data_IF_103028664629
#
_entry.id   IF_103028664629
#
_cell.length_a   1.000
_cell.length_b   1.000
_cell.length_c   1.000
_cell.angle_alpha   90.00
_cell.angle_beta   90.00
_cell.angle_gamma   90.00
#
_symmetry.space_group_name_H-M   'P 1'
#
loop_
_entity.id
_entity.type
_entity.pdbx_description
1 polymer ?
#
# COMPACT_ATOMS: atom_id res chain seq x y z
N UNK A 1 -30.41 -43.25 -34.68
CA UNK A 1 -30.39 -42.98 -33.22
C UNK A 1 -29.47 -42.43 -32.53
N UNK A 2 -28.63 -43.95 -32.55
CA UNK A 2 -27.30 -43.49 -31.56
C UNK A 2 -26.34 -42.20 -31.92
N UNK A 3 -26.28 -42.33 -33.31
CA UNK A 3 -25.62 -40.90 -33.60
C UNK A 3 -25.92 -39.51 -33.23
N UNK A 4 -27.36 -39.48 -33.44
CA UNK A 4 -27.94 -37.67 -32.76
C UNK A 4 -27.51 -37.94 -30.76
N UNK A 5 -27.57 -39.23 -30.78
CA UNK A 5 -27.18 -39.24 -29.12
C UNK A 5 -26.10 -38.74 -28.60
N UNK A 6 -25.22 -39.63 -29.51
CA UNK A 6 -23.74 -39.30 -29.05
C UNK A 6 -23.16 -37.72 -29.25
N UNK A 7 -23.88 -37.51 -30.60
CA UNK A 7 -23.36 -35.85 -30.65
C UNK A 7 -24.32 -34.85 -29.65
N UNK A 8 -25.27 -34.82 -29.27
CA UNK A 8 -25.46 -35.15 -27.74
C UNK A 8 -25.15 -34.86 -27.04
N UNK A 9 -24.13 -35.52 -26.29
CA UNK A 9 -23.56 -36.20 -25.22
C UNK A 9 -22.31 -35.45 -25.44
N UNK A 10 -22.14 -35.13 -27.05
CA UNK A 10 -20.42 -34.20 -26.76
C UNK A 10 -20.55 -32.86 -26.65
N UNK A 11 -22.01 -32.63 -26.92
CA UNK A 11 -22.10 -30.98 -26.98
C UNK A 11 -22.30 -30.35 -25.63
N UNK A 12 -23.12 -31.61 -24.82
CA UNK A 12 -23.32 -31.38 -23.14
C UNK A 12 -22.10 -31.50 -22.83
N UNK A 13 -21.15 -32.45 -23.09
CA UNK A 13 -19.92 -32.34 -22.51
C UNK A 13 -18.59 -31.36 -22.39
N UNK A 14 -18.87 -30.70 -23.70
CA UNK A 14 -17.96 -29.07 -24.34
C UNK A 14 -18.73 -28.23 -23.51
N UNK A 15 -20.11 -27.51 -23.55
CA UNK A 15 -21.22 -27.11 -22.35
C UNK A 15 -20.61 -27.33 -21.27
N UNK A 16 -20.63 -28.41 -20.33
CA UNK A 16 -20.58 -29.02 -19.08
C UNK A 16 -19.04 -28.47 -18.61
N UNK A 17 -18.14 -28.81 -19.52
CA UNK A 17 -16.40 -28.42 -19.25
C UNK A 17 -16.22 -26.83 -19.10
N UNK A 18 -16.92 -25.84 -20.08
CA UNK A 18 -16.66 -24.51 -20.26
C UNK A 18 -17.48 -23.94 -19.30
N UNK A 19 -18.50 -24.70 -18.72
CA UNK A 19 -19.27 -24.28 -17.55
C UNK A 19 -18.73 -23.76 -16.56
N UNK A 20 -18.14 -25.21 -16.29
CA UNK A 20 -17.15 -25.32 -14.99
C UNK A 20 -15.80 -24.38 -14.82
N UNK A 21 -15.27 -24.52 -16.22
CA UNK A 21 -14.50 -23.59 -16.27
C UNK A 21 -14.40 -22.03 -16.07
N UNK A 22 -15.65 -21.22 -16.39
CA UNK A 22 -16.33 -20.11 -16.31
C UNK A 22 -16.68 -19.84 -14.55
N UNK A 23 -17.10 -20.86 -14.21
CA UNK A 23 -17.39 -21.23 -12.80
C UNK A 23 -15.92 -21.03 -11.97
N UNK A 24 -15.37 -21.77 -12.18
CA UNK A 24 -13.51 -21.55 -11.31
C UNK A 24 -12.85 -20.37 -11.41
N UNK A 25 -13.11 -19.73 -12.75
CA UNK A 25 -12.38 -18.75 -13.06
C UNK A 25 -13.24 -17.28 -12.21
N UNK A 26 -15.03 -17.45 -11.99
CA UNK A 26 -16.03 -16.83 -11.18
C UNK A 26 -15.32 -17.00 -9.77
N UNK A 27 -15.35 -18.19 -9.09
CA UNK A 27 -14.60 -18.28 -7.29
C UNK A 27 -13.64 -17.70 -7.43
N UNK A 28 -12.29 -17.97 -8.39
CA UNK A 28 -11.41 -17.60 -8.11
C UNK A 28 -11.23 -16.14 -7.95
N UNK A 29 -11.77 -15.17 -8.88
CA UNK A 29 -12.52 -13.32 -8.82
C UNK A 29 -12.94 -13.44 -7.39
N UNK A 30 -14.00 -14.06 -7.05
CA UNK A 30 -14.60 -14.13 -5.51
C UNK A 30 -13.66 -14.36 -4.86
N UNK A 31 -12.61 -15.24 -4.42
CA UNK A 31 -11.97 -15.01 -3.48
C UNK A 31 -10.63 -14.49 -3.39
N UNK A 32 -10.03 -13.42 -4.32
CA UNK A 32 -9.68 -12.66 -5.23
C UNK A 32 -9.77 -11.16 -4.76
N UNK A 33 -10.28 -11.02 -6.11
CA UNK A 33 -10.80 -9.50 -6.58
C UNK A 33 -11.47 -8.28 -5.80
N UNK A 34 -12.63 -9.65 -5.46
CA UNK A 34 -13.70 -9.26 -4.47
C UNK A 34 -13.73 -10.19 -2.81
N UNK A 35 -11.81 -9.94 -2.07
CA UNK A 35 -11.87 -10.28 -1.22
C UNK A 35 -11.00 -9.19 -0.32
N UNK A 36 -11.64 -8.40 0.23
CA UNK A 36 -11.10 -7.57 0.94
C UNK A 36 -9.55 -8.57 2.18
N UNK A 37 -9.85 -9.53 2.54
CA UNK A 37 -8.93 -10.07 3.21
C UNK A 37 -7.83 -10.67 1.95
N UNK A 38 -8.01 -10.81 0.35
CA UNK A 38 -7.05 -11.49 -0.27
C UNK A 38 -6.25 -10.04 -0.50
N UNK A 39 -6.93 -8.62 -0.82
CA UNK A 39 -6.18 -7.54 -0.86
C UNK A 39 -5.13 -7.14 0.33
N UNK A 40 -5.72 -7.35 1.84
CA UNK A 40 -5.57 -6.69 2.49
C UNK A 40 -4.07 -7.74 2.71
N UNK A 41 -4.31 -9.19 2.36
CA UNK A 41 -2.63 -9.77 2.47
C UNK A 41 -1.69 -8.83 1.77
N UNK A 42 -2.22 -9.05 0.35
CA UNK A 42 -1.00 -8.52 -0.57
C UNK A 42 -0.46 -7.46 -0.14
N UNK A 43 -1.52 -6.27 0.72
CA UNK A 43 -0.78 -4.94 1.26
C UNK A 43 0.27 -5.25 2.36
N UNK A 44 -0.19 -6.36 3.16
CA UNK A 44 0.61 -6.76 3.79
C UNK A 44 2.06 -7.56 3.81
N UNK A 45 2.33 -8.03 2.46
CA UNK A 45 3.26 -8.63 1.53
C UNK A 45 3.85 -7.45 1.34
N UNK A 46 3.87 -6.40 0.99
CA UNK A 46 4.24 -5.10 -0.04
C UNK A 46 5.05 -4.60 0.95
N UNK A 47 6.60 -4.32 0.60
CA UNK A 47 7.19 -3.50 1.02
C UNK A 47 7.18 -1.80 1.06
N UNK A 48 6.17 -1.43 1.76
CA UNK A 48 5.78 0.00 1.72
C UNK A 48 6.90 0.89 2.20
N UNK A 49 7.64 0.26 3.14
CA UNK A 49 8.87 0.96 3.50
C UNK A 49 9.79 1.59 2.63
N UNK A 50 10.13 0.50 1.71
CA UNK A 50 10.92 0.38 0.77
C UNK A 50 10.37 1.40 -0.33
N UNK A 51 9.08 1.44 -1.11
CA UNK A 51 8.40 2.29 -1.74
C UNK A 51 8.62 3.75 -1.16
N UNK A 52 8.68 3.71 0.24
CA UNK A 52 8.39 5.37 0.44
C UNK A 52 10.05 5.77 0.47
N UNK A 53 10.60 5.22 0.66
CA UNK A 53 12.41 5.23 0.80
C UNK A 53 12.90 5.76 -0.61
N UNK A 54 12.44 4.73 -1.62
CA UNK A 54 12.81 4.63 -3.43
C UNK A 54 12.28 6.42 -3.60
N UNK A 55 10.98 6.47 -3.43
CA UNK A 55 10.53 8.21 -3.71
C UNK A 55 10.98 8.89 -2.92
N UNK A 56 11.32 9.11 -1.57
CA UNK A 56 12.00 10.00 -1.09
C UNK A 56 13.52 10.23 -1.83
N UNK A 57 14.65 9.17 -2.26
CA UNK A 57 15.36 9.30 -2.42
C UNK A 57 15.53 9.60 -3.62
N UNK A 58 14.40 9.58 -4.75
CA UNK A 58 14.36 10.12 -5.92
C UNK A 58 14.04 11.57 -6.23
N UNK A 59 13.31 11.89 -5.63
CA UNK A 59 12.63 13.19 -5.46
C UNK A 59 13.94 14.58 -4.56
N UNK A 60 15.22 13.97 -4.16
CA UNK A 60 16.01 14.60 -3.11
C UNK A 60 17.45 14.40 -4.09
N UNK A 61 17.74 13.52 -5.23
CA UNK A 61 18.79 13.07 -6.30
C UNK A 61 19.88 12.77 -5.31
N UNK A 62 19.04 11.73 -4.26
CA UNK A 62 20.06 10.74 -3.54
C UNK A 62 21.24 11.42 -2.81
N UNK A 63 21.86 12.39 -3.10
CA UNK A 63 22.99 12.96 -2.19
C UNK A 63 23.00 14.10 -1.50
N UNK A 64 21.98 14.93 -1.55
CA UNK A 64 21.66 15.65 -0.50
C UNK A 64 20.37 15.60 0.80
N UNK A 65 20.24 14.12 0.74
CA UNK A 65 19.26 13.92 1.98
C UNK A 65 20.79 13.62 3.26
N UNK A 66 19.79 14.65 4.07
CA UNK A 66 20.29 14.32 5.44
C UNK A 66 20.87 12.78 6.08
N UNK A 67 22.08 12.55 6.69
CA UNK A 67 22.01 11.21 7.30
C UNK A 67 21.11 10.98 8.35
N UNK A 68 20.89 11.68 9.19
CA UNK A 68 19.52 11.55 10.01
C UNK A 68 17.93 11.41 9.53
N UNK A 69 17.82 11.79 8.37
CA UNK A 69 16.64 11.49 7.34
C UNK A 69 16.73 9.69 7.40
N UNK A 70 18.26 9.52 6.56
CA UNK A 70 18.64 8.38 6.12
C UNK A 70 18.52 7.20 7.46
N UNK A 71 18.98 7.65 8.47
CA UNK A 71 19.05 6.72 9.55
C UNK A 71 17.01 6.03 9.83
N UNK A 72 16.49 7.19 9.69
CA UNK A 72 15.02 7.37 9.79
C UNK A 72 14.57 6.58 8.87
N UNK A 73 14.87 6.50 7.53
CA UNK A 73 14.06 5.51 6.22
C UNK A 73 14.97 3.85 6.59
N UNK A 74 16.18 3.78 6.99
CA UNK A 74 16.58 2.60 7.21
C UNK A 74 15.81 1.63 8.51
N UNK A 75 16.20 2.55 9.73
CA UNK A 75 15.49 2.35 10.86
C UNK A 75 14.45 2.40 11.42
N UNK A 76 13.87 3.65 11.64
CA UNK A 76 12.00 3.38 11.55
C UNK A 76 10.92 3.28 10.71
N UNK A 77 11.86 3.82 9.57
CA UNK A 77 10.59 3.54 8.68
C UNK A 77 10.28 2.22 8.40
N UNK A 78 10.20 1.19 8.15
CA UNK A 78 10.20 -0.10 8.38
C UNK A 78 8.83 -0.49 9.71
N UNK A 79 9.14 -0.06 10.63
CA UNK A 79 8.43 -0.19 11.67
C UNK A 79 6.90 0.69 11.92
N UNK A 80 7.70 1.91 11.35
CA UNK A 80 6.30 3.19 10.87
C UNK A 80 5.02 2.65 9.63
N UNK A 81 6.03 1.45 8.89
CA UNK A 81 5.44 1.14 7.67
C UNK A 81 3.82 0.14 7.91
N UNK A 82 4.02 -0.44 9.30
CA UNK A 82 2.76 -1.78 9.74
C UNK A 82 1.72 -0.59 10.16
N UNK A 83 2.09 0.65 10.42
CA UNK A 83 0.83 1.72 11.17
C UNK A 83 -0.18 2.22 9.90
N UNK A 84 0.82 2.12 8.47
CA UNK A 84 0.47 2.81 7.44
C UNK A 84 -0.27 1.82 6.49
N UNK A 85 0.33 0.08 6.83
CA UNK A 85 -0.53 -0.81 6.12
C UNK A 85 -2.13 -1.22 6.79
N UNK A 86 -1.65 -0.86 8.03
CA UNK A 86 -3.25 -0.83 8.81
C UNK A 86 -4.22 0.23 8.39
N UNK A 87 -3.93 1.73 8.20
CA UNK A 87 -4.35 2.50 8.08
C UNK A 87 -4.79 1.60 6.36
N UNK A 88 -4.29 1.56 5.64
CA UNK A 88 -4.54 1.03 4.05
C UNK A 88 -5.50 0.01 4.24
N UNK A 89 -4.73 -0.72 5.16
CA UNK A 89 -6.24 -2.12 5.30
C UNK A 89 -7.50 -1.44 5.64
N UNK A 90 -7.74 -0.67 6.66
CA UNK A 90 -8.90 0.12 6.98
C UNK A 90 -9.63 0.83 5.59
N UNK A 91 -9.12 1.41 4.95
CA UNK A 91 -9.55 2.76 3.71
C UNK A 91 -9.77 1.19 3.17
N UNK A 92 -9.74 -0.07 2.48
CA UNK A 92 -9.87 -0.85 1.46
C UNK A 92 -11.06 -1.85 2.61
N UNK A 93 -11.37 -2.14 3.38
CA UNK A 93 -12.50 -2.50 4.06
C UNK A 93 -13.24 -1.62 3.98
N UNK A 94 -13.53 -0.31 4.13
CA UNK A 94 -14.30 0.69 3.66
C UNK A 94 -15.00 0.45 3.38
N UNK A 95 -13.91 0.70 1.36
CA UNK A 95 -14.25 0.43 -0.03
C UNK A 95 -15.11 -0.67 -0.18
N UNK A 96 -14.20 -1.61 0.07
CA UNK A 96 -14.86 -3.00 0.23
C UNK A 96 -16.31 -3.11 0.35
N UNK A 97 -16.77 -2.78 1.55
CA UNK A 97 -18.31 -2.82 2.46
C UNK A 97 -19.20 -1.98 1.22
N UNK A 98 -18.27 -0.70 0.96
CA UNK A 98 -19.34 -0.42 0.15
C UNK A 98 -19.52 -1.15 -1.35
N UNK A 99 -18.54 -1.56 -1.94
CA UNK A 99 -18.66 -2.38 -3.30
C UNK A 99 -19.49 -3.73 -3.21
N UNK A 100 -19.70 -4.04 -1.76
CA UNK A 100 -20.20 -5.19 -1.63
C UNK A 100 -21.80 -5.20 -1.34
N UNK A 101 -21.99 -3.51 -1.27
CA UNK A 101 -23.58 -3.22 -1.18
C UNK A 101 -23.83 -3.55 0.59
N UNK A 102 -22.76 -3.47 1.70
CA UNK A 102 -23.07 -3.20 3.36
C UNK A 102 -23.52 -1.75 3.14
N UNK A 103 -22.50 -0.96 2.55
CA UNK A 103 -22.99 0.34 2.79
C UNK A 103 -23.59 1.30 1.46
N UNK A 104 -24.48 2.37 1.39
CA UNK A 104 -25.26 2.22 0.67
C UNK A 104 -24.19 4.10 -0.12
N UNK A 105 -23.14 4.61 0.69
CA UNK A 105 -22.67 5.58 0.60
C UNK A 105 -21.29 5.37 0.70
N UNK A 106 -20.13 5.90 -0.04
CA UNK A 106 -18.91 6.14 -0.12
C UNK A 106 -18.32 7.50 -0.85
N UNK A 107 -17.61 8.18 0.61
CA UNK A 107 -16.89 9.23 -0.12
C UNK A 107 -15.22 8.88 0.34
N UNK A 108 -14.90 9.40 -0.63
CA UNK A 108 -13.06 8.90 -0.93
C UNK A 108 -12.60 9.97 0.03
N UNK A 109 -12.74 11.27 -0.13
CA UNK A 109 -12.43 12.17 0.71
C UNK A 109 -12.31 12.08 2.40
N UNK A 110 -13.67 11.48 2.99
CA UNK A 110 -13.50 11.16 4.15
C UNK A 110 -12.75 9.52 4.42
N UNK A 111 -13.12 8.96 3.55
CA UNK A 111 -12.26 7.01 3.51
C UNK A 111 -10.90 7.48 4.25
N UNK A 112 -9.86 8.52 2.80
CA UNK A 112 -8.99 8.53 2.63
C UNK A 112 -7.93 9.77 4.06
N UNK A 113 -8.91 10.97 4.11
CA UNK A 113 -8.71 11.57 5.23
C UNK A 113 -8.44 11.04 6.54
N UNK A 114 -10.10 10.20 6.83
CA UNK A 114 -9.72 9.13 8.22
C UNK A 114 -8.82 8.22 8.41
N UNK A 115 -8.24 7.66 7.04
CA UNK A 115 -7.36 6.68 7.57
C UNK A 115 -5.78 6.92 6.76
N UNK A 116 -5.61 7.05 5.74
CA UNK A 116 -3.82 7.14 5.55
C UNK A 116 -3.76 8.38 5.34
N UNK A 117 -4.54 9.43 5.61
CA UNK A 117 -4.04 11.08 5.71
C UNK A 117 -4.46 11.11 7.67
N UNK A 118 -4.90 10.47 7.97
CA UNK A 118 -4.92 10.58 9.87
C UNK A 118 -3.61 11.25 10.01
N UNK A 119 -4.12 12.48 10.56
CA UNK A 119 -2.88 13.51 11.82
C UNK A 119 -2.28 12.69 13.16
N UNK A 120 -2.77 11.42 13.36
CA UNK A 120 -2.38 10.68 14.52
C UNK A 120 -1.51 9.90 13.72
N UNK A 121 -1.58 9.76 12.35
CA UNK A 121 -0.10 9.11 11.45
C UNK A 121 0.60 9.78 11.02
N UNK A 122 0.57 10.89 11.03
CA UNK A 122 2.05 11.97 10.99
C UNK A 122 2.66 12.47 12.34
N UNK A 123 1.21 12.56 13.32
CA UNK A 123 2.01 12.86 15.23
C UNK A 123 2.85 11.26 15.20
N UNK A 124 2.31 10.16 15.05
CA UNK A 124 3.07 9.05 15.33
C UNK A 124 4.54 8.98 14.54
N UNK A 125 4.91 9.25 13.44
CA UNK A 125 5.76 9.09 12.16
C UNK A 125 6.50 10.55 12.70
N UNK A 126 6.37 11.61 13.24
CA UNK A 126 7.10 12.88 13.83
C UNK A 126 8.02 12.07 15.28
N UNK A 127 7.13 11.51 16.40
CA UNK A 127 7.85 11.19 17.40
C UNK A 127 8.85 9.77 17.31
N UNK A 128 8.54 9.37 15.86
CA UNK A 128 9.75 8.21 15.74
C UNK A 128 10.91 9.29 14.72
N UNK A 129 11.10 10.49 14.48
CA UNK A 129 11.93 11.12 13.78
C UNK A 129 13.04 11.64 14.95
N UNK A 130 14.01 11.51 14.50
CA UNK A 130 14.95 12.43 15.60
C UNK A 130 15.68 13.66 15.22
N UNK A 131 14.03 14.87 15.64
CA UNK A 131 14.51 15.93 14.73
C UNK A 131 15.58 16.77 15.53
N UNK A 132 16.10 16.66 16.62
CA UNK A 132 17.32 17.25 17.13
C UNK A 132 18.29 16.96 15.86
N UNK A 133 18.72 15.89 15.76
CA UNK A 133 20.04 15.27 14.45
C UNK A 133 19.67 16.01 13.47
N UNK A 134 18.21 15.78 12.35
CA UNK A 134 18.14 16.22 11.79
C UNK A 134 17.79 17.69 11.40
N UNK A 135 17.20 18.27 12.17
CA UNK A 135 17.93 19.79 12.87
C UNK A 135 19.43 20.28 12.67
N UNK A 136 19.64 19.23 13.47
CA UNK A 136 21.30 19.82 13.75
C UNK A 136 21.74 19.61 12.31
N UNK A 137 22.02 18.54 11.53
CA UNK A 137 22.54 18.78 10.79
C UNK A 137 22.02 19.58 9.62
N UNK A 138 20.87 19.62 9.36
CA UNK A 138 20.42 21.10 8.58
C UNK A 138 20.89 22.23 8.73
N UNK A 139 21.20 22.82 9.80
CA UNK A 139 21.62 23.90 10.31
C UNK A 139 23.45 23.61 9.70
N UNK A 140 24.01 22.88 10.35
CA UNK A 140 25.08 22.52 10.26
C UNK A 140 25.64 23.08 8.54
N UNK A 141 25.09 21.88 7.44
CA UNK A 141 24.90 22.42 6.47
C UNK A 141 24.82 24.06 5.93
N UNK A 142 23.64 24.57 6.60
CA UNK A 142 23.46 25.85 5.81
C UNK A 142 24.91 26.76 6.78
N UNK A 143 24.96 26.39 7.71
CA UNK A 143 26.43 27.27 8.53
C UNK A 143 27.28 27.58 7.65
N UNK A 144 27.41 27.03 6.85
CA UNK A 144 29.10 26.89 5.79
C UNK A 144 30.61 27.28 6.88
N UNK A 145 31.46 27.42 5.61
CA UNK A 145 32.70 27.20 6.23
C UNK A 145 33.23 28.88 6.82
N UNK A 146 32.26 29.58 6.28
CA UNK A 146 32.47 30.82 6.84
C UNK A 146 32.07 32.08 8.00
N UNK A 147 32.25 31.01 9.39
CA UNK A 147 32.44 31.49 10.40
C UNK A 147 33.51 32.38 11.02
N UNK A 148 33.44 32.72 12.45
CA UNK A 148 34.62 33.50 13.03
C UNK A 148 35.43 32.23 13.16
N UNK A 149 36.65 32.21 12.84
CA UNK A 149 37.67 31.33 13.44
C UNK A 149 37.88 31.30 15.16
N UNK A 150 37.36 32.33 15.66
CA UNK A 150 36.89 32.37 17.22
C UNK A 150 36.13 32.19 17.55
N UNK A 151 34.87 31.78 17.32
CA UNK A 151 33.98 31.76 17.74
C UNK A 151 32.96 30.39 16.93
N UNK A 152 33.90 29.28 16.21
CA UNK A 152 33.23 28.54 15.28
C UNK A 152 33.42 27.06 16.52
N UNK A 153 33.97 27.40 16.98
CA UNK A 153 33.76 25.97 18.21
C UNK A 153 31.96 26.04 18.74
N UNK A 154 31.71 27.23 19.25
CA UNK A 154 30.71 27.11 19.47
C UNK A 154 29.56 26.28 18.56
N UNK A 155 29.69 25.73 16.78
CA UNK A 155 28.98 24.99 16.28
C UNK A 155 28.76 24.00 16.25
N UNK A 156 29.40 23.22 17.23
CA UNK A 156 30.24 22.02 17.72
C UNK A 156 28.76 22.00 19.12
N UNK A 157 28.07 22.51 19.34
CA UNK A 157 27.28 23.09 20.45
C UNK A 157 25.90 23.35 19.94
N UNK A 158 25.90 22.99 18.35
CA UNK A 158 24.45 23.04 18.10
C UNK A 158 23.66 22.07 18.31
N UNK A 159 24.14 20.63 18.83
CA UNK A 159 23.26 20.05 19.17
C UNK A 159 22.38 19.78 20.48
N UNK A 160 23.08 20.43 21.41
CA UNK A 160 22.91 20.87 22.76
C UNK A 160 21.38 22.20 22.40
N UNK A 161 21.52 22.57 21.40
CA UNK A 161 20.45 23.48 21.28
C UNK A 161 19.32 22.33 20.88
N UNK A 162 19.82 22.24 19.88
CA UNK A 162 18.69 21.34 18.86
C UNK A 162 18.12 20.33 19.69
N UNK A 163 18.67 19.72 20.73
CA UNK A 163 17.62 18.78 21.66
C UNK A 163 16.69 19.45 22.74
N UNK A 164 17.45 20.47 23.07
CA UNK A 164 16.28 21.53 23.33
C UNK A 164 14.72 21.85 23.05
N UNK A 165 15.05 21.83 21.67
CA UNK A 165 14.18 22.38 20.27
C UNK A 165 13.58 20.64 20.40
N UNK A 166 13.59 19.63 20.60
CA UNK A 166 12.73 18.68 20.15
C UNK A 166 11.14 18.66 20.68
N UNK A 167 10.97 19.20 22.00
CA UNK A 167 9.17 19.82 21.67
C UNK A 167 8.63 20.91 21.02
N UNK A 168 9.23 21.63 20.75
CA UNK A 168 9.21 22.51 20.24
C UNK A 168 9.23 21.95 18.12
N UNK A 169 9.43 21.57 17.64
CA UNK A 169 9.28 20.19 16.65
C UNK A 169 7.85 19.39 16.53
N UNK A 170 7.76 18.90 17.17
CA UNK A 170 6.64 18.47 17.84
C UNK A 170 5.62 18.92 18.35
N UNK A 171 5.45 20.09 18.65
CA UNK A 171 4.62 21.27 19.13
C UNK A 171 3.91 21.85 17.53
N UNK A 172 4.89 21.95 17.11
CA UNK A 172 4.60 22.96 15.12
C UNK A 172 3.98 21.93 14.26
N UNK A 173 4.74 20.71 14.53
CA UNK A 173 3.93 19.82 13.59
C UNK A 173 2.29 19.49 13.95
N UNK A 174 2.29 19.51 15.27
CA UNK A 174 0.68 19.41 15.65
C UNK A 174 -0.02 20.97 15.31
N UNK A 175 0.44 21.88 14.82
CA UNK A 175 0.22 23.02 14.20
C UNK A 175 -0.16 23.24 12.72
N UNK A 176 0.87 22.59 12.32
CA UNK A 176 1.10 22.75 10.73
C UNK A 176 -0.06 21.71 10.33
N UNK A 177 0.01 20.35 10.71
CA UNK A 177 -0.82 18.62 9.96
C UNK A 177 -2.44 19.46 9.45
N UNK A 178 -3.00 20.00 10.83
CA UNK A 178 -4.44 20.19 10.46
C UNK A 178 -4.73 20.80 9.40
N UNK A 179 -3.86 21.98 9.22
CA UNK A 179 -4.47 22.97 7.96
C UNK A 179 -3.62 22.47 6.99
N UNK A 180 -2.92 21.42 6.82
CA UNK A 180 -1.75 21.06 5.50
C UNK A 180 -3.17 19.72 5.04
N UNK A 181 -3.35 18.95 6.28
CA UNK A 181 -4.88 18.07 5.89
C UNK A 181 -6.13 18.53 5.54
N UNK A 182 -6.61 19.49 5.92
CA UNK A 182 -7.79 19.84 5.45
C UNK A 182 -7.06 20.67 4.06
N UNK A 183 -6.39 21.34 3.81
CA UNK A 183 -5.83 22.00 2.30
C UNK A 183 -5.81 20.64 1.19
N UNK A 184 -5.29 19.50 1.92
CA UNK A 184 -5.39 18.16 0.94
C UNK A 184 -6.41 18.13 0.45
N UNK A 185 -7.33 17.64 1.43
CA UNK A 185 -8.45 16.96 1.43
C UNK A 185 -9.63 18.14 0.79
N UNK A 186 -9.24 19.53 0.27
CA UNK A 186 -10.05 20.64 -0.29
C UNK A 186 -10.81 20.84 0.67
N UNK A 187 -10.97 20.60 2.28
CA UNK A 187 -11.66 21.71 3.22
C UNK A 187 -11.26 23.29 3.45
N UNK A 188 -10.39 23.33 2.94
CA UNK A 188 -9.42 24.42 3.24
C UNK A 188 -9.29 25.02 1.91
N UNK A 189 -9.89 26.44 1.04
CA UNK A 189 -9.29 26.72 -0.27
C UNK A 189 -7.91 26.90 0.02
N UNK A 190 -7.24 27.32 0.76
CA UNK A 190 -5.94 27.84 1.15
C UNK A 190 -5.20 27.57 2.06
N UNK A 191 -3.98 27.16 1.90
CA UNK A 191 -3.09 26.60 3.05
C UNK A 191 -1.87 27.71 3.02
N UNK A 192 -2.16 28.47 4.06
CA UNK A 192 -1.20 29.55 4.74
C UNK A 192 -0.59 29.14 6.13
N UNK A 193 0.38 28.40 6.50
CA UNK A 193 0.84 28.62 7.50
C UNK A 193 2.33 28.98 7.49
N UNK A 194 2.69 30.07 8.66
CA UNK A 194 3.69 30.18 9.00
C UNK A 194 4.20 30.16 10.48
N UNK A 195 5.39 28.96 10.59
CA UNK A 195 6.12 28.73 11.52
C UNK A 195 7.16 29.79 11.62
N UNK A 196 7.38 30.48 13.15
CA UNK A 196 8.07 31.61 13.35
C UNK A 196 9.23 30.80 13.78
N UNK A 197 10.46 30.97 13.61
CA UNK A 197 11.55 30.72 14.16
C UNK A 197 12.16 31.43 15.12
N UNK A 198 11.58 32.59 15.90
CA UNK A 198 12.18 33.33 16.80
C UNK A 198 12.12 32.20 17.99
N UNK A 199 11.54 31.22 18.35
CA UNK A 199 11.42 30.53 19.86
C UNK A 199 12.74 29.69 19.57
N UNK A 200 13.10 28.72 18.63
CA UNK A 200 14.51 28.37 18.06
C UNK A 200 15.60 29.37 18.20
N UNK A 201 15.44 30.15 17.68
CA UNK A 201 16.55 31.41 17.63
C UNK A 201 17.17 31.97 18.85
N UNK A 202 16.06 31.92 20.19
CA UNK A 202 16.10 32.68 21.38
C UNK A 202 17.11 31.05 22.20
N UNK A 203 16.41 29.98 22.01
CA UNK A 203 16.72 28.63 22.70
C UNK A 203 18.39 28.72 22.11
N UNK A 204 18.47 28.30 20.55
CA UNK A 204 20.10 28.35 20.26
C UNK A 204 20.61 30.16 20.85
N UNK A 205 20.44 30.99 20.71
CA UNK A 205 20.70 32.11 21.78
C UNK A 205 21.61 31.67 22.84
N UNK A 206 20.42 31.69 23.72
CA UNK A 206 20.65 31.02 25.28
C UNK A 206 21.61 30.31 25.70
N UNK A 207 21.34 29.07 24.47
CA UNK A 207 22.18 27.50 24.94
C UNK A 207 23.84 27.69 24.02
N UNK A 208 24.05 28.45 23.07
CA UNK A 208 25.49 29.22 22.74
C UNK A 208 25.91 29.71 23.75
N UNK A 209 24.98 31.22 24.34
CA UNK A 209 25.57 32.10 24.81
C UNK A 209 26.44 30.91 26.34
N UNK A 210 25.52 30.49 27.30
CA UNK A 210 25.72 29.65 28.10
C UNK A 210 26.86 29.11 28.07
N UNK A 211 27.26 28.00 27.16
CA UNK A 211 28.63 27.49 26.20
C UNK A 211 29.58 28.54 26.23
N UNK A 212 29.43 29.79 25.49
CA UNK A 212 30.46 30.70 25.50
C UNK A 212 30.99 31.46 26.75
N UNK A 213 29.98 31.51 27.78
CA UNK A 213 30.48 32.45 28.97
C UNK A 213 31.02 30.97 30.07
N UNK A 214 30.53 29.87 29.66
CA UNK A 214 31.88 28.98 30.63
C UNK A 214 32.96 28.87 30.05
N UNK A 215 33.10 28.72 28.91
CA UNK A 215 34.80 28.25 27.71
C UNK A 215 34.38 29.72 26.98
N UNK A 216 34.92 30.89 27.34
CA UNK A 216 35.40 32.02 26.82
C UNK A 216 36.44 31.40 25.92
N UNK A 217 36.90 32.10 24.66
CA UNK A 217 38.06 32.09 23.69
C UNK A 217 38.88 32.70 24.38
N UNK A 218 40.28 32.00 24.47
CA UNK A 218 41.47 32.56 24.48
C UNK A 218 42.00 34.05 24.33
N UNK A 219 41.29 34.19 22.96
CA UNK A 219 41.96 35.62 22.41
C UNK A 219 40.77 36.77 22.91
N UNK A 220 39.71 36.48 23.98
CA UNK A 220 39.12 37.29 24.72
C UNK A 220 39.50 37.01 25.94
N UNK A 221 39.92 36.33 26.67
CA UNK A 221 40.37 36.71 27.80
C UNK A 221 41.03 38.00 28.96
N UNK A 222 41.80 38.86 28.10
CA UNK A 222 41.78 40.11 28.58
C UNK A 222 40.27 41.27 28.44
N UNK A 223 39.48 41.11 28.02
CA UNK A 223 37.76 41.71 27.21
C UNK A 223 37.34 42.05 28.18
N UNK A 224 36.56 43.16 28.48
CA UNK A 224 35.96 43.50 29.32
C UNK A 224 34.44 42.70 29.13
N UNK A 225 33.34 42.28 30.13
CA UNK A 225 32.42 41.17 30.33
C UNK A 225 31.18 41.92 28.73
N UNK A 226 31.10 43.45 28.50
CA UNK A 226 30.25 44.11 27.88
C UNK A 226 31.28 43.71 26.45
N UNK A 227 32.32 44.21 26.40
CA UNK A 227 33.36 43.74 24.81
C UNK A 227 33.16 42.57 24.71
N UNK A 228 33.17 41.36 25.34
CA UNK A 228 32.70 39.45 25.06
C UNK A 228 31.26 39.47 24.70
N UNK A 229 30.02 40.17 25.55
CA UNK A 229 28.62 40.19 24.82
C UNK A 229 28.75 40.53 23.67
N UNK A 230 29.29 42.13 23.13
CA UNK A 230 29.16 42.39 21.84
C UNK A 230 30.18 41.59 20.54
N UNK A 231 31.01 40.58 21.33
CA UNK A 231 31.29 39.85 20.18
C UNK A 231 30.57 38.79 19.38
N UNK A 232 30.03 37.87 20.97
CA UNK A 232 28.92 36.99 20.68
C UNK A 232 27.90 37.30 20.15
N UNK A 233 27.25 38.63 20.25
CA UNK A 233 26.32 39.04 19.81
C UNK A 233 26.54 39.68 17.95
N UNK A 234 27.66 39.90 17.47
CA UNK A 234 27.97 40.26 16.42
C UNK A 234 27.74 38.74 15.70
N UNK A 235 28.82 37.40 16.29
CA UNK A 235 28.87 36.20 15.88
C UNK A 235 27.35 35.85 15.63
N UNK A 236 26.31 36.08 16.50
CA UNK A 236 25.17 35.18 16.69
C UNK A 236 24.28 36.42 15.34
N UNK A 237 23.86 37.20 16.17
CA UNK A 237 23.10 37.89 15.18
C UNK A 237 23.50 38.73 13.87
N UNK A 238 24.67 38.52 13.00
CA UNK A 238 25.70 39.05 12.31
C UNK A 238 25.85 38.08 11.46
N UNK A 239 26.69 37.03 11.82
CA UNK A 239 26.79 35.56 10.81
C UNK A 239 26.33 34.14 11.08
N UNK A 240 25.35 34.51 12.11
CA UNK A 240 24.53 32.82 12.49
C UNK A 240 23.39 32.99 11.44
N UNK A 241 22.51 34.08 12.53
CA UNK A 241 21.14 33.93 12.75
C UNK A 241 20.51 34.78 11.18
N UNK A 242 21.85 35.42 10.12
CA UNK A 242 20.89 36.17 8.84
C UNK A 242 20.88 35.21 7.39
N UNK A 243 21.75 33.72 7.79
CA UNK A 243 21.81 32.70 7.30
C UNK A 243 20.96 31.81 6.90
N UNK A 244 19.86 31.98 8.08
CA UNK A 244 18.80 31.24 8.87
C UNK A 244 16.96 32.30 8.31
N UNK A 245 15.88 31.82 7.54
CA UNK A 245 15.01 32.34 7.44
C UNK A 245 14.31 32.47 8.83
N UNK A 246 13.20 34.25 8.74
CA UNK A 246 12.96 34.58 10.45
C UNK A 246 11.30 33.31 10.46
N UNK A 247 10.48 32.79 9.61
CA UNK A 247 9.81 31.92 9.63
C UNK A 247 9.78 30.84 8.32
N UNK A 248 9.48 29.65 8.64
CA UNK A 248 9.32 28.99 7.27
C UNK A 248 7.75 29.35 6.93
N UNK A 249 7.13 29.51 5.62
CA UNK A 249 5.81 29.47 4.95
C UNK A 249 6.21 28.69 3.90
N UNK A 250 4.45 27.86 4.83
CA UNK A 250 4.37 26.51 3.97
C UNK A 250 2.95 27.26 3.34
N UNK A 251 2.79 27.45 2.23
CA UNK A 251 1.56 27.71 1.32
C UNK A 251 1.31 27.09 -0.09
N UNK A 252 0.18 27.34 -0.70
CA UNK A 252 -0.14 26.53 -1.90
C UNK A 252 0.65 26.29 -2.97
N UNK A 253 1.68 27.28 -2.66
CA UNK A 253 2.64 26.63 -3.74
C UNK A 253 3.43 25.28 -3.59
N UNK A 254 3.88 24.74 -1.69
CA UNK A 254 4.27 24.07 -1.24
C UNK A 254 4.05 23.14 -1.76
N UNK A 255 2.59 22.48 -2.14
CA UNK A 255 1.75 21.39 -2.54
C UNK A 255 0.96 21.91 -4.27
N UNK A 256 1.81 22.38 -4.45
CA UNK A 256 1.20 22.46 -6.49
C UNK A 256 0.74 21.80 -6.53
N UNK A 257 -0.39 21.55 -6.95
CA UNK A 257 -1.70 20.72 -7.82
C UNK A 257 -1.62 19.74 -7.08
N UNK A 258 -1.30 19.22 -5.99
CA UNK A 258 -1.33 18.07 -5.09
C UNK A 258 -2.97 17.64 -4.86
N UNK A 259 -3.72 18.87 -4.05
CA UNK A 259 -5.15 18.95 -3.87
C UNK A 259 -5.93 18.72 -4.53
N UNK A 260 -5.39 19.18 -6.20
CA UNK A 260 -6.16 18.97 -6.86
C UNK A 260 -6.37 17.55 -8.02
N UNK A 261 -4.69 16.91 -7.93
CA UNK A 261 -4.58 15.92 -8.29
C UNK A 261 -5.05 14.44 -7.79
N UNK A 262 -5.25 15.02 -6.04
CA UNK A 262 -5.37 14.22 -5.36
C UNK A 262 -7.34 13.88 -5.30
N UNK A 263 -8.20 14.66 -5.70
CA UNK A 263 -9.14 14.91 -5.95
C UNK A 263 -9.15 14.61 -7.11
N UNK A 264 -9.03 14.84 -8.34
CA UNK A 264 -9.25 14.58 -9.49
C UNK A 264 -8.83 12.86 -9.77
N UNK A 265 -8.42 11.97 -8.84
CA UNK A 265 -7.46 10.68 -8.50
C UNK A 265 -8.88 9.89 -7.83
N UNK A 266 -9.07 10.55 -6.58
CA UNK A 266 -10.22 10.28 -6.03
C UNK A 266 -11.57 10.17 -6.77
N UNK A 267 -12.07 10.96 -7.54
CA UNK A 267 -12.75 11.32 -8.25
C UNK A 267 -13.26 10.15 -9.51
N UNK A 268 -12.12 9.99 -10.09
CA UNK A 268 -11.89 9.17 -11.05
C UNK A 268 -11.97 7.66 -10.56
N UNK A 269 -11.01 7.20 -9.24
CA UNK A 269 -11.83 6.00 -8.21
C UNK A 269 -13.36 5.92 -8.14
N UNK A 270 -13.80 6.83 -7.76
CA UNK A 270 -14.76 6.51 -7.69
C UNK A 270 -16.25 5.97 -8.90
N UNK A 271 -15.67 6.68 -9.72
CA UNK A 271 -16.27 6.49 -11.01
C UNK A 271 -16.40 4.88 -11.29
N UNK A 272 -15.27 3.95 -10.85
CA UNK A 272 -14.82 2.87 -11.40
C UNK A 272 -15.49 2.04 -10.06
N UNK A 273 -15.40 2.66 -9.18
CA UNK A 273 -16.02 1.89 -7.95
C UNK A 273 -17.49 1.44 -8.21
N UNK A 274 -18.17 2.89 -8.56
CA UNK A 274 -19.58 2.87 -8.55
C UNK A 274 -19.77 1.94 -9.90
N UNK A 275 -18.78 1.90 -11.29
CA UNK A 275 -19.08 0.79 -12.19
C UNK A 275 -18.55 -0.73 -11.80
N UNK A 276 -17.95 -0.78 -11.25
CA UNK A 276 -17.43 -2.02 -10.11
C UNK A 276 -19.11 -3.00 -9.61
N UNK A 277 -19.27 -1.96 -8.38
CA UNK A 277 -20.89 -1.90 -8.03
C UNK A 277 -21.86 -2.50 -8.62
N UNK A 278 -22.10 -1.24 -9.72
CA UNK A 278 -23.14 -1.99 -10.71
C UNK A 278 -22.87 -3.32 -11.64
N UNK A 279 -21.70 -3.74 -11.92
CA UNK A 279 -21.49 -4.99 -12.42
C UNK A 279 -21.11 -5.99 -11.55
N UNK A 280 -20.81 -5.54 -10.52
CA UNK A 280 -21.12 -6.93 -9.57
C UNK A 280 -22.77 -7.46 -9.34
N UNK A 281 -23.66 -7.01 -9.49
CA UNK A 281 -25.26 -7.23 -9.98
C UNK A 281 -24.97 -8.50 -10.69
N UNK A 282 -24.41 -7.91 -11.89
CA UNK A 282 -24.43 -8.69 -13.37
C UNK A 282 -23.50 -10.06 -13.11
N UNK A 283 -22.50 -9.85 -12.18
CA UNK A 283 -21.38 -10.75 -12.04
C UNK A 283 -22.44 -12.20 -10.74
N UNK A 284 -23.06 -11.83 -10.02
CA UNK A 284 -23.91 -12.47 -9.39
C UNK A 284 -24.78 -13.94 -9.89
N UNK A 285 -25.89 -12.31 -10.61
CA UNK A 285 -26.52 -12.98 -11.27
C UNK A 285 -25.85 -14.14 -12.36
N UNK A 286 -24.90 -13.53 -12.86
CA UNK A 286 -24.27 -14.68 -14.21
C UNK A 286 -23.46 -15.85 -13.58
N UNK A 287 -23.06 -15.27 -12.33
CA UNK A 287 -22.71 -17.25 -11.32
C UNK A 287 -23.40 -17.86 -10.62
N UNK A 288 -24.46 -17.04 -10.14
CA UNK A 288 -25.34 -18.58 -9.61
C UNK A 288 -26.40 -18.98 -11.04
N UNK A 289 -26.90 -18.04 -12.02
CA UNK A 289 -27.48 -18.42 -13.33
C UNK A 289 -26.04 -19.82 -13.95
N UNK A 290 -24.99 -19.31 -13.86
CA UNK A 290 -24.20 -20.98 -13.96
C UNK A 290 -23.79 -21.66 -13.66
N UNK A 291 -23.98 -21.73 -12.13
CA UNK A 291 -23.97 -22.86 -10.69
C UNK A 291 -25.95 -23.79 -11.40
N UNK A 292 -26.74 -23.14 -11.97
CA UNK A 292 -27.64 -23.69 -12.33
C UNK A 292 -28.07 -24.92 -13.05
N UNK A 293 -26.76 -23.65 -14.59
CA UNK A 293 -26.61 -24.27 -15.87
C UNK A 293 -26.12 -25.57 -15.74
N UNK A 294 -25.23 -25.84 -15.03
CA UNK A 294 -24.01 -27.02 -14.66
C UNK A 294 -25.31 -27.88 -13.98
N UNK A 295 -26.20 -27.84 -13.33
CA UNK A 295 -26.89 -28.58 -12.78
C UNK A 295 -27.98 -29.34 -13.79
N UNK A 296 -28.47 -28.46 -14.21
CA UNK A 296 -29.34 -28.77 -16.02
C UNK A 296 -28.83 -29.38 -16.91
N UNK A 297 -27.12 -28.93 -17.44
CA UNK A 297 -26.30 -29.89 -18.21
C UNK A 297 -26.47 -31.32 -17.56
N UNK A 298 -25.90 -31.38 -16.63
CA UNK A 298 -26.24 -33.16 -15.64
C UNK A 298 -27.31 -33.30 -15.68
N UNK A 299 -28.59 -33.04 -15.57
CA UNK A 299 -30.00 -33.43 -15.53
C UNK A 299 -30.73 -33.93 -17.14
N UNK A 300 -29.88 -33.21 -18.20
CA UNK A 300 -29.93 -33.55 -19.72
C UNK A 300 -29.35 -34.58 -19.99
N UNK A 301 -28.16 -35.26 -19.52
CA UNK A 301 -27.49 -35.90 -19.83
C UNK A 301 -28.27 -37.04 -18.95
N UNK A 302 -28.77 -36.60 -17.91
CA UNK A 302 -29.08 -37.77 -16.95
C UNK A 302 -30.54 -38.40 -17.75
N UNK A 303 -31.16 -37.44 -18.35
CA UNK A 303 -32.09 -37.80 -19.35
C UNK A 303 -31.95 -38.43 -19.95
N UNK A 304 -30.78 -38.71 -21.18
CA UNK A 304 -30.41 -39.32 -22.40
C UNK A 304 -30.09 -40.48 -22.31
N UNK A 305 -29.37 -40.47 -21.06
CA UNK A 305 -28.50 -41.75 -21.10
C UNK A 305 -30.11 -42.91 -19.77
N UNK A 306 -30.75 -41.98 -18.69
CA UNK A 306 -31.79 -43.01 -18.18
C UNK A 306 -31.57 -43.99 -17.41
N UNK A 307 -30.03 -43.56 -17.14
CA UNK A 307 -29.24 -44.48 -15.94
C UNK A 307 -27.78 -43.72 -15.77
N UNK A 308 -28.29 -43.47 -14.21
CA UNK A 308 -27.74 -42.99 -13.26
C UNK A 308 -25.75 -43.13 -13.09
N UNK A 309 -25.40 -44.67 -13.52
CA UNK A 309 -24.11 -45.07 -13.55
C UNK A 309 -23.68 -44.55 -14.95
N UNK A 310 -24.63 -44.41 -15.83
CA UNK A 310 -23.42 -44.20 -16.89
C UNK A 310 -23.61 -42.12 -17.31
N UNK A 311 -24.41 -41.78 -16.07
CA UNK A 311 -24.58 -40.18 -16.07
C UNK A 311 -23.69 -39.87 -15.29
N UNK A 312 -23.29 -40.40 -14.32
CA UNK A 312 -22.36 -40.79 -13.44
C UNK A 312 -20.80 -40.57 -14.00
N UNK A 313 -20.71 -41.69 -14.14
CA UNK A 313 -19.36 -41.70 -15.41
C UNK A 313 -19.20 -40.35 -16.44
N UNK A 314 -20.10 -40.30 -17.06
CA UNK A 314 -19.74 -39.08 -18.17
C UNK A 314 -19.57 -38.08 -17.67
N UNK A 315 -20.06 -37.13 -16.87
CA UNK A 315 -20.59 -35.78 -15.71
C UNK A 315 -18.76 -36.31 -14.84
N UNK A 316 -18.58 -37.43 -14.38
CA UNK A 316 -16.75 -37.85 -13.53
C UNK A 316 -15.61 -37.53 -14.72
N UNK A 317 -16.04 -38.08 -16.00
CA UNK A 317 -14.74 -37.94 -17.30
C UNK A 317 -14.58 -36.44 -17.48
N UNK A 318 -16.22 -36.04 -17.32
CA UNK A 318 -15.53 -34.11 -17.94
C UNK A 318 -14.99 -33.11 -16.61
N UNK A 319 -15.66 -33.73 -15.20
CA UNK A 319 -15.21 -32.75 -14.17
C UNK A 319 -13.37 -33.30 -13.91
N UNK A 320 -13.18 -34.81 -14.10
CA UNK A 320 -11.71 -35.26 -14.16
C UNK A 320 -10.91 -34.64 -15.02
N UNK A 321 -11.08 -34.65 -16.63
CA UNK A 321 -10.48 -33.71 -17.63
C UNK A 321 -10.33 -32.99 -17.02
N UNK A 322 -11.62 -31.73 -16.84
CA UNK A 322 -11.44 -30.58 -16.15
C UNK A 322 -10.44 -30.13 -14.98
N UNK A 323 -10.30 -30.86 -14.03
CA UNK A 323 -9.70 -30.61 -12.82
C UNK A 323 -8.20 -31.02 -13.18
N UNK A 324 -8.04 -31.73 -14.47
CA UNK A 324 -6.40 -32.04 -14.58
C UNK A 324 -5.72 -31.08 -15.76
N UNK A 325 -6.84 -30.76 -16.29
CA UNK A 325 -6.49 -29.49 -17.40
C UNK A 325 -6.30 -28.50 -16.28
N UNK A 326 -6.56 -27.97 -15.89
CA UNK A 326 -6.94 -26.47 -14.78
C UNK A 326 -5.64 -26.93 -13.98
N UNK A 327 -5.26 -28.35 -13.00
CA UNK A 327 -4.21 -28.48 -12.29
C UNK A 327 -2.87 -27.96 -13.09
N UNK A 328 -2.62 -28.68 -14.24
CA UNK A 328 -1.55 -28.63 -15.19
C UNK A 328 -1.75 -26.84 -15.85
N UNK A 329 -2.86 -26.36 -15.95
CA UNK A 329 -2.67 -24.86 -16.31
C UNK A 329 -2.41 -24.17 -15.58
N UNK A 330 -2.43 -23.84 -14.23
CA UNK A 330 -1.78 -22.91 -13.04
C UNK A 330 0.02 -23.63 -13.14
N UNK A 331 0.08 -24.88 -13.16
CA UNK A 331 1.25 -25.22 -12.75
C UNK A 331 2.48 -24.90 -14.37
N UNK A 332 1.95 -24.72 -15.40
CA UNK A 332 2.35 -24.27 -16.24
C UNK A 332 2.31 -22.56 -15.87
N UNK A 333 1.44 -21.81 -15.82
CA UNK A 333 1.46 -20.55 -15.64
C UNK A 333 2.98 -19.90 -14.33
N UNK A 334 2.73 -20.88 -13.69
CA UNK A 334 3.57 -20.53 -12.30
C UNK A 334 5.17 -20.79 -12.62
N UNK A 335 5.04 -21.45 -13.31
CA UNK A 335 6.46 -21.73 -14.04
C UNK A 335 6.82 -20.59 -14.69
N UNK A 336 5.97 -19.94 -15.20
CA UNK A 336 6.48 -18.46 -16.08
C UNK A 336 6.67 -17.74 -15.61
N UNK A 337 5.66 -17.50 -14.47
CA UNK A 337 6.21 -16.29 -13.53
C UNK A 337 7.89 -16.08 -12.73
N UNK A 338 8.78 -16.38 -13.53
CA UNK A 338 10.32 -16.28 -12.88
C UNK A 338 10.38 -14.67 -12.44
N UNK A 339 10.73 -14.30 -11.52
CA UNK A 339 11.31 -12.84 -11.49
C UNK A 339 12.38 -12.35 -12.98
N UNK A 340 11.68 -11.41 -13.67
CA UNK A 340 12.23 -10.81 -14.94
C UNK A 340 11.72 -11.13 -16.11
N UNK A 341 10.45 -11.89 -15.84
CA UNK A 341 9.63 -12.60 -17.22
C UNK A 341 8.33 -11.30 -17.86
N UNK A 342 8.06 -10.50 -16.55
CA UNK A 342 7.25 -9.34 -16.29
C UNK A 342 8.09 -8.35 -16.97
N UNK A 343 7.39 -7.71 -18.32
CA UNK A 343 7.58 -6.29 -18.71
C UNK A 343 7.24 -4.99 -17.18
N UNK A 344 8.13 -4.66 -16.41
CA UNK A 344 7.62 -3.93 -15.51
C UNK A 344 8.72 -2.26 -15.52
N UNK A 345 8.88 -2.26 -16.60
CA UNK A 345 9.76 -0.59 -17.14
C UNK A 345 8.55 0.52 -16.37
N UNK A 346 9.09 1.27 -15.74
CA UNK A 346 8.92 2.55 -15.13
C UNK A 346 8.12 2.25 -13.46
N UNK A 347 8.46 0.93 -13.14
CA UNK A 347 7.14 0.38 -11.52
C UNK A 347 8.41 0.28 -10.25
N UNK A 348 8.01 0.97 -9.58
CA UNK A 348 9.12 0.86 -8.35
C UNK A 348 9.38 -0.64 -7.84
N UNK A 349 10.91 -0.85 -7.58
CA UNK A 349 11.40 -2.01 -7.49
C UNK A 349 10.80 -2.92 -6.91
N UNK A 350 10.00 -2.90 -5.20
CA UNK A 350 9.08 -3.27 -4.46
C UNK A 350 7.88 -4.07 -5.37
N UNK A 351 7.28 -3.06 -6.16
CA UNK A 351 6.14 -3.34 -6.88
C UNK A 351 6.65 -4.83 -7.43
N UNK A 352 7.68 -4.83 -8.67
CA UNK A 352 8.08 -5.56 -9.36
C UNK A 352 8.49 -6.77 -8.78
N UNK A 353 8.68 -6.88 -7.70
CA UNK A 353 9.14 -8.19 -6.76
C UNK A 353 7.68 -8.41 -6.18
N UNK A 354 6.87 -7.82 -5.76
CA UNK A 354 5.30 -8.47 -5.15
C UNK A 354 4.73 -8.62 -6.11
N UNK A 355 4.85 -8.00 -6.97
CA UNK A 355 3.45 -8.60 -8.12
C UNK A 355 3.75 -9.61 -8.57
N UNK A 356 4.92 -10.82 -8.92
CA UNK A 356 4.63 -12.60 -9.44
C UNK A 356 3.96 -13.26 -7.98
N UNK A 357 4.19 -12.81 -6.50
CA UNK A 357 3.51 -13.27 -5.47
C UNK A 357 1.76 -13.10 -5.62
N UNK A 358 1.56 -11.48 -5.87
CA UNK A 358 0.18 -11.68 -6.16
C UNK A 358 -0.53 -12.80 -7.16
N UNK A 359 0.41 -12.76 -8.19
CA UNK A 359 0.16 -13.54 -9.78
C UNK A 359 -0.42 -14.76 -8.72
N UNK A 360 0.53 -15.87 -8.26
CA UNK A 360 0.60 -16.61 -7.53
C UNK A 360 -0.88 -17.31 -6.79
N UNK A 361 -0.48 -16.28 -5.71
CA UNK A 361 -1.51 -16.45 -4.98
C UNK A 361 -3.01 -16.22 -4.91
N UNK A 362 -3.36 -15.21 -6.39
CA UNK A 362 -4.47 -15.12 -7.02
C UNK A 362 -5.04 -16.84 -7.82
N UNK A 363 -4.15 -17.43 -8.49
CA UNK A 363 -4.21 -18.34 -8.87
C UNK A 363 -4.54 -19.40 -7.59
N UNK A 364 -4.23 -19.22 -6.76
CA UNK A 364 -4.23 -20.15 -5.88
C UNK A 364 -5.96 -21.07 -5.04
N UNK A 365 -7.10 -20.13 -5.34
CA UNK A 365 -7.94 -20.75 -5.31
C UNK A 365 -8.72 -21.59 -6.53
N UNK A 366 -8.07 -21.11 -7.52
CA UNK A 366 -8.03 -22.00 -8.93
C UNK A 366 -7.58 -23.07 -8.92
N UNK A 367 -6.60 -23.52 -8.68
CA UNK A 367 -5.82 -24.72 -8.30
C UNK A 367 -6.64 -25.73 -7.11
N UNK A 368 -7.03 -25.42 -6.25
CA UNK A 368 -7.78 -26.24 -5.03
C UNK A 368 -8.64 -26.34 -5.55
N UNK A 369 -9.91 -25.59 -6.51
CA UNK A 369 -10.89 -25.90 -7.49
C UNK A 369 -10.81 -27.00 -8.04
N UNK A 370 -9.80 -26.98 -8.80
CA UNK A 370 -9.36 -27.53 -10.12
C UNK A 370 -9.05 -28.93 -9.58
N UNK A 371 -8.16 -29.26 -8.62
CA UNK A 371 -7.77 -30.15 -7.52
C UNK A 371 -9.49 -30.88 -6.66
N UNK A 372 -10.31 -29.92 -6.49
CA UNK A 372 -11.49 -30.92 -6.13
C UNK A 372 -12.22 -31.45 -7.46
N UNK A 373 -12.03 -30.55 -8.26
CA UNK A 373 -13.35 -30.97 -9.37
C UNK A 373 -12.30 -32.32 -9.89
N UNK A 374 -11.50 -32.70 -9.92
CA UNK A 374 -10.30 -34.00 -9.76
C UNK A 374 -10.73 -35.01 -9.30
N UNK A 375 -10.75 -34.60 -8.39
CA UNK A 375 -10.87 -35.84 -7.29
C UNK A 375 -13.05 -35.62 -6.88
N UNK A 376 -13.54 -35.30 -7.42
CA UNK A 376 -14.76 -35.35 -7.73
C UNK A 376 -15.18 -36.01 -8.67
N UNK A 377 -14.54 -35.86 -9.75
CA UNK A 377 -15.09 -36.32 -11.30
C UNK A 377 -14.26 -38.11 -11.01
N UNK A 378 -12.95 -38.20 -10.72
CA UNK A 378 -12.46 -39.41 -9.98
C UNK A 378 -13.40 -40.19 -9.47
N UNK A 379 -13.90 -39.79 -7.95
CA UNK A 379 -14.54 -40.57 -7.50
C UNK A 379 -16.28 -40.92 -8.17
N UNK A 380 -16.62 -40.24 -8.98
CA UNK A 380 -17.84 -40.24 -10.33
C UNK A 380 -17.82 -40.98 -11.10
N UNK A 381 -16.31 -41.59 -11.35
CA UNK A 381 -16.06 -42.48 -12.25
C UNK A 381 -15.89 -44.23 -11.76
N UNK A 382 -15.08 -43.82 -10.61
CA UNK A 382 -15.32 -45.07 -9.53
C UNK A 382 -16.57 -45.41 -8.85
N UNK A 383 -17.53 -44.74 -8.78
CA UNK A 383 -18.80 -44.81 -8.44
C UNK A 383 -19.70 -45.59 -9.33
N UNK A 384 -19.71 -44.90 -10.49
CA UNK A 384 -19.92 -45.58 -11.75
C UNK A 384 -19.86 -47.31 -11.62
N UNK A 385 -18.69 -47.23 -11.51
CA UNK A 385 -18.71 -48.53 -11.67
C UNK A 385 -19.07 -49.84 -10.66
N UNK A 386 -19.20 -49.19 -9.55
CA UNK A 386 -19.63 -49.84 -8.65
C UNK A 386 -21.32 -50.08 -8.72
N UNK A 387 -22.32 -48.80 -9.05
CA UNK A 387 -23.29 -49.34 -9.12
C UNK A 387 -23.57 -49.86 -10.81
N UNK A 388 -22.59 -50.34 -11.27
CA UNK A 388 -23.22 -50.99 -12.51
C UNK A 388 -23.85 -52.24 -12.03
N UNK A 389 -25.08 -52.45 -12.42
CA UNK A 389 -25.97 -53.72 -12.23
C UNK A 389 -25.03 -55.00 -12.50
N UNK A 390 -24.98 -56.33 -11.79
CA UNK A 390 -24.33 -57.03 -11.99
C UNK A 390 -25.39 -58.20 -12.38
N UNK A 391 -25.82 -58.12 -13.40
CA UNK A 391 -26.24 -59.09 -14.49
C UNK A 391 -25.81 -59.33 -15.58
N UNK A 392 -25.51 -60.39 -16.00
CA UNK A 392 -25.89 -61.77 -15.78
C UNK A 392 -24.69 -62.46 -15.57
N UNK A 393 -24.19 -63.54 -14.34
CA UNK A 393 -23.22 -64.87 -14.71
C UNK A 393 -24.39 -65.61 -15.42
N UNK A 394 -23.88 -66.46 -16.73
CA UNK A 394 -24.55 -67.39 -17.10
C UNK A 394 -23.96 -68.77 -16.20
N UNK A 395 -24.99 -69.42 -15.44
CA UNK A 395 -25.24 -70.36 -14.67
C UNK A 395 -24.83 -71.89 -15.99
#
# INVERSE_FOLDING_TARGET
MGFLKGLALTLIGILLFLSIMLFGAGLTFNFTALSPTFVNRQIDDLDVAAIIKDSILEISAGNDVPDALREFLDGELPNYSVELKAAIAEAVDRLYDYILGRTDTLDLNVVIGETILDPELFYSLADKIDWPDLAEELVKRKIGTELNPTLSYLADYVDDAMLELDPWFKQTLRRVVPPVHDYLLQLSPTLQVSVPLLEPAIVMYNTLYDIYTRFPPPELAGATPEERLAEFNNFFFFELIPNLPAAIEIDNTFFEGAPQSLTDGLAEIKVEIDRAKQNLVYYWLAFYSLGLFIIILVGLAFLIYRKAYKTLHFAGTVFFIFGLVGFVGVMVTNSMLNPGSVITSGIPSAVEFWLPGVIENALRPFLLFSIGMGALGLSGIVGSVLLHPHSTRPV
#
